data_IF_440996453366
#
_entry.id   IF_440996453366
#
_cell.length_a   1.000
_cell.length_b   1.000
_cell.length_c   1.000
_cell.angle_alpha   90.00
_cell.angle_beta   90.00
_cell.angle_gamma   90.00
#
_symmetry.space_group_name_H-M   'P 1'
#
loop_
_entity.id
_entity.type
_entity.pdbx_description
1 polymer ?
#
# COMPACT_ATOMS: atom_id res chain seq x y z
N UNK A 1 -10.69 46.19 -49.65
CA UNK A 1 -10.99 45.77 -48.65
C UNK A 1 -11.00 44.65 -48.22
N UNK A 2 -10.57 43.72 -48.15
CA UNK A 2 -10.54 42.30 -47.46
C UNK A 2 -9.94 41.86 -46.01
N UNK A 3 -10.92 41.71 -45.10
CA UNK A 3 -11.00 41.19 -43.93
C UNK A 3 -10.43 39.72 -44.06
N UNK A 4 -9.30 39.34 -43.58
CA UNK A 4 -8.69 38.60 -42.59
C UNK A 4 -9.19 37.74 -41.54
N UNK A 5 -9.98 36.73 -41.08
CA UNK A 5 -10.67 35.96 -40.21
C UNK A 5 -8.79 34.92 -39.86
N UNK A 6 -8.27 35.07 -39.18
CA UNK A 6 -6.98 34.64 -38.25
C UNK A 6 -7.75 33.33 -37.43
N UNK A 7 -8.27 32.32 -37.98
CA UNK A 7 -8.86 30.87 -36.68
C UNK A 7 -7.74 30.87 -35.60
N UNK A 8 -8.00 30.74 -34.64
CA UNK A 8 -7.09 30.54 -33.91
C UNK A 8 -7.42 28.79 -33.06
N UNK A 9 -6.67 27.90 -33.84
CA UNK A 9 -6.52 26.70 -33.63
C UNK A 9 -5.98 26.28 -32.64
N UNK A 10 -6.71 25.94 -31.20
CA UNK A 10 -6.84 25.63 -29.51
C UNK A 10 -5.88 23.81 -29.88
N UNK A 11 -4.64 24.21 -29.36
CA UNK A 11 -4.09 23.26 -29.50
C UNK A 11 -4.49 22.74 -27.99
N UNK A 12 -5.06 21.83 -28.22
CA UNK A 12 -5.65 20.88 -27.13
C UNK A 12 -4.43 19.67 -27.05
N UNK A 13 -2.77 20.00 -26.15
CA UNK A 13 -2.34 18.80 -25.87
C UNK A 13 -3.17 17.82 -25.05
N UNK A 14 -3.19 16.63 -25.60
CA UNK A 14 -3.14 15.26 -25.00
C UNK A 14 -1.79 15.06 -24.88
N UNK A 15 -1.37 15.45 -23.09
CA UNK A 15 -0.09 14.68 -22.65
C UNK A 15 -0.38 13.15 -22.62
N UNK A 16 -0.15 12.15 -23.85
CA UNK A 16 0.31 10.45 -23.15
C UNK A 16 0.87 10.40 -22.01
N UNK A 17 0.07 9.91 -20.99
CA UNK A 17 0.67 9.70 -19.46
C UNK A 17 1.82 8.30 -20.38
N UNK A 18 2.87 8.71 -20.41
CA UNK A 18 3.99 7.16 -20.34
C UNK A 18 3.63 7.26 -18.68
N UNK A 19 3.68 5.88 -18.31
CA UNK A 19 3.48 4.95 -17.14
C UNK A 19 5.48 5.06 -16.55
N UNK A 20 6.02 6.15 -17.10
CA UNK A 20 7.19 6.87 -16.44
C UNK A 20 7.11 6.68 -14.74
N UNK A 21 7.75 6.19 -13.66
CA UNK A 21 7.63 6.47 -12.38
C UNK A 21 7.76 7.65 -12.30
N UNK A 22 6.52 8.73 -11.97
CA UNK A 22 6.35 10.16 -11.50
C UNK A 22 7.41 10.25 -10.36
N UNK A 23 8.14 11.22 -9.88
CA UNK A 23 8.72 11.33 -8.89
C UNK A 23 7.20 12.29 -7.37
N UNK A 24 7.36 11.54 -6.56
CA UNK A 24 6.51 12.37 -5.30
C UNK A 24 6.28 13.73 -5.67
N UNK A 25 4.95 14.32 -5.38
CA UNK A 25 4.47 15.95 -5.29
C UNK A 25 5.22 16.57 -3.93
N UNK A 26 5.31 15.27 -2.93
CA UNK A 26 5.73 16.01 -1.75
C UNK A 26 6.60 14.78 -1.12
N UNK A 27 7.73 15.05 -0.01
CA UNK A 27 8.07 14.59 0.91
C UNK A 27 8.10 14.95 2.26
N UNK A 28 7.48 14.65 2.86
CA UNK A 28 7.10 15.00 4.58
C UNK A 28 7.58 13.77 5.58
N UNK A 29 8.29 14.19 6.45
CA UNK A 29 8.55 13.39 7.92
C UNK A 29 8.14 12.98 8.70
N UNK A 30 7.39 12.05 8.50
CA UNK A 30 6.12 11.05 9.35
C UNK A 30 7.30 10.98 10.98
N UNK A 31 8.23 10.55 11.32
CA UNK A 31 8.67 10.23 12.26
C UNK A 31 10.86 10.66 12.27
N UNK A 32 10.65 10.90 13.24
CA UNK A 32 12.06 10.93 13.89
C UNK A 32 12.71 10.10 15.40
N UNK A 33 13.70 9.93 14.72
CA UNK A 33 14.21 8.75 16.07
C UNK A 33 15.74 9.80 15.82
N UNK A 34 16.57 9.24 17.00
CA UNK A 34 17.73 9.97 17.35
C UNK A 34 18.88 10.29 15.86
N UNK A 35 19.31 9.06 15.18
CA UNK A 35 19.83 9.10 14.09
C UNK A 35 19.24 8.66 12.68
N UNK A 36 17.58 8.94 12.87
CA UNK A 36 17.25 8.24 11.47
C UNK A 36 15.59 9.23 11.35
N UNK A 37 15.55 9.75 10.26
CA UNK A 37 14.40 10.79 9.38
C UNK A 37 13.89 9.05 8.99
N UNK A 38 12.31 9.29 8.86
CA UNK A 38 11.51 8.49 8.22
C UNK A 38 10.93 9.03 7.40
N UNK A 39 10.12 9.07 5.96
CA UNK A 39 9.34 10.13 5.11
C UNK A 39 8.09 9.14 4.58
N UNK A 40 7.29 10.38 4.08
CA UNK A 40 5.91 9.62 3.74
C UNK A 40 6.50 10.37 2.13
N UNK A 41 6.40 9.93 0.78
CA UNK A 41 6.42 10.37 -0.51
C UNK A 41 4.91 10.66 -0.79
N UNK A 42 4.27 11.67 -1.27
CA UNK A 42 2.79 11.84 -1.33
C UNK A 42 2.43 12.00 -2.68
N UNK A 43 1.56 11.23 -3.55
CA UNK A 43 1.03 11.51 -4.33
C UNK A 43 -0.30 11.87 -4.75
N UNK A 44 -0.73 13.23 -5.14
CA UNK A 44 -1.61 14.27 -4.56
C UNK A 44 -2.82 13.87 -6.23
N UNK A 45 -3.85 14.04 -5.97
CA UNK A 45 -4.81 14.13 -6.94
C UNK A 45 -4.87 15.71 -7.73
N UNK A 46 -4.94 15.71 -8.69
CA UNK A 46 -5.02 17.17 -9.51
C UNK A 46 -6.11 17.39 -8.63
N UNK A 47 -5.59 19.22 -8.55
CA UNK A 47 -6.54 20.32 -7.80
C UNK A 47 -6.81 19.78 -6.31
N UNK A 48 -5.92 19.36 -5.85
CA UNK A 48 -6.15 18.44 -4.41
C UNK A 48 -5.81 20.24 -3.20
N UNK A 49 -6.99 20.15 -2.66
CA UNK A 49 -6.83 20.91 -1.33
C UNK A 49 -7.25 20.54 -0.36
N UNK A 50 -6.57 20.64 1.27
CA UNK A 50 -6.57 19.99 2.38
C UNK A 50 -8.09 20.22 3.04
N UNK A 51 -9.36 20.95 2.47
CA UNK A 51 -10.36 21.30 2.90
C UNK A 51 -11.57 19.45 2.23
N UNK A 52 -10.50 18.88 1.28
CA UNK A 52 -11.02 18.05 0.28
C UNK A 52 -11.33 16.41 1.24
N UNK A 53 -11.09 16.41 2.57
CA UNK A 53 -11.42 14.95 2.89
C UNK A 53 -11.39 13.74 2.21
N UNK A 54 -10.42 13.48 1.19
CA UNK A 54 -10.44 12.35 0.15
C UNK A 54 -9.97 11.19 1.05
N UNK A 55 -10.15 9.77 0.47
CA UNK A 55 -9.85 8.60 0.76
C UNK A 55 -8.27 8.57 0.55
N UNK A 56 -7.18 7.95 1.71
CA UNK A 56 -6.12 8.33 1.56
C UNK A 56 -5.43 6.40 2.10
N UNK A 57 -4.24 6.26 1.48
CA UNK A 57 -3.39 4.88 1.49
C UNK A 57 -1.95 5.53 1.58
N UNK A 58 -1.45 3.93 2.55
CA UNK A 58 -0.42 4.52 2.32
C UNK A 58 0.56 2.81 2.28
N UNK A 59 1.63 3.01 1.31
CA UNK A 59 2.47 1.18 0.73
C UNK A 59 3.60 1.69 1.83
N UNK A 60 3.94 0.35 1.97
CA UNK A 60 5.13 -0.09 2.54
C UNK A 60 5.88 -1.06 1.53
N UNK A 61 7.13 -0.78 1.03
CA UNK A 61 7.88 -1.93 -0.13
C UNK A 61 7.80 -3.11 0.02
N UNK A 62 8.41 -3.71 -0.42
CA UNK A 62 9.08 -5.51 0.17
C UNK A 62 10.56 -5.27 0.29
N UNK A 63 11.20 -6.32 0.29
CA UNK A 63 12.86 -6.45 0.42
C UNK A 63 13.25 -7.11 2.10
N UNK A 64 12.37 -8.27 1.86
CA UNK A 64 13.03 -8.95 3.93
C UNK A 64 13.27 -8.22 5.00
N UNK A 65 12.41 -6.88 5.07
CA UNK A 65 12.83 -6.16 6.18
C UNK A 65 14.51 -6.16 6.26
N UNK A 66 15.40 -6.45 4.97
CA UNK A 66 16.47 -5.89 4.73
C UNK A 66 17.17 -5.01 3.83
N UNK A 67 15.96 -4.73 3.02
CA UNK A 67 16.51 -3.65 1.89
C UNK A 67 14.89 -3.14 1.57
N UNK A 68 15.40 -1.95 0.07
CA UNK A 68 14.11 -1.88 -0.66
C UNK A 68 14.33 0.07 -0.70
N UNK A 69 12.89 0.49 -1.63
CA UNK A 69 12.64 1.32 -1.84
C UNK A 69 11.32 1.46 -1.49
N UNK A 70 10.61 3.23 -1.36
CA UNK A 70 9.22 3.52 -1.30
C UNK A 70 8.67 3.08 -2.99
N UNK A 71 10.18 3.62 -4.09
CA UNK A 71 10.14 3.69 -5.09
C UNK A 71 8.99 2.83 -5.72
N UNK A 72 9.04 1.18 -5.10
CA UNK A 72 8.36 0.23 -5.48
C UNK A 72 7.16 0.22 -5.69
N UNK A 73 6.21 1.62 -5.10
CA UNK A 73 5.17 1.26 -4.94
C UNK A 73 4.39 3.01 -5.75
N UNK A 74 5.47 3.70 -6.31
CA UNK A 74 5.32 4.95 -7.06
C UNK A 74 4.04 4.80 -7.85
N UNK A 75 4.21 3.53 -8.91
CA UNK A 75 3.15 3.45 -9.95
C UNK A 75 1.81 3.22 -9.65
N UNK A 76 1.83 2.66 -8.00
CA UNK A 76 0.43 2.30 -7.71
C UNK A 76 0.12 3.51 -6.88
N UNK A 77 0.80 4.32 -6.27
CA UNK A 77 0.26 5.53 -6.31
C UNK A 77 -0.12 7.05 -7.33
N UNK A 78 0.29 6.39 -8.17
CA UNK A 78 -0.06 7.41 -9.28
C UNK A 78 -1.11 6.96 -9.93
N UNK A 79 -1.43 6.33 -10.08
CA UNK A 79 -2.77 5.58 -10.86
C UNK A 79 -3.95 5.72 -8.95
N UNK A 80 -3.74 5.36 -8.37
CA UNK A 80 -4.71 5.80 -6.99
C UNK A 80 -4.84 7.24 -7.10
N UNK A 81 -4.06 8.53 -7.13
CA UNK A 81 -3.80 9.80 -7.51
C UNK A 81 -5.02 10.31 -8.34
N UNK A 82 -4.63 9.59 -9.29
CA UNK A 82 -5.35 9.96 -10.75
C UNK A 82 -6.70 9.17 -10.31
N UNK A 83 -6.78 8.68 -9.28
CA UNK A 83 -8.85 8.06 -9.16
C UNK A 83 -8.93 8.88 -8.15
N UNK A 84 -8.23 10.23 -7.56
CA UNK A 84 -8.62 10.39 -5.71
C UNK A 84 -8.01 10.45 -4.74
N UNK A 85 -7.58 9.30 -4.59
CA UNK A 85 -6.86 9.44 -3.43
C UNK A 85 -5.73 10.22 -3.27
N UNK A 86 -5.26 10.54 -1.82
CA UNK A 86 -4.01 10.79 -1.34
C UNK A 86 -3.33 9.41 -1.34
N UNK A 87 -2.35 8.95 -1.92
CA UNK A 87 -1.49 8.14 -2.00
C UNK A 87 -0.11 8.53 -1.45
N UNK A 88 0.37 7.40 -0.87
CA UNK A 88 1.55 7.67 -0.29
C UNK A 88 2.52 6.76 -0.12
N UNK A 89 3.79 6.27 -0.07
CA UNK A 89 4.67 5.10 -0.24
C UNK A 89 5.97 5.87 0.95
N UNK A 90 6.00 5.10 1.84
CA UNK A 90 6.65 5.13 3.36
C UNK A 90 7.81 4.55 3.33
N UNK A 91 8.68 5.46 3.76
CA UNK A 91 10.01 4.66 4.32
C UNK A 91 9.57 3.95 5.66
N UNK A 92 10.35 2.90 6.05
CA UNK A 92 10.36 2.34 7.06
C UNK A 92 11.89 1.81 7.65
N UNK A 93 12.35 1.57 8.43
CA UNK A 93 13.58 1.04 9.37
C UNK A 93 13.94 -0.27 7.85
N UNK A 94 14.99 -0.28 7.94
CA UNK A 94 15.10 -1.55 7.30
C UNK A 94 16.91 -2.10 7.74
N UNK A 95 17.13 -3.74 8.06
CA UNK A 95 18.42 -4.28 8.64
C UNK A 95 19.56 -3.55 8.03
N UNK A 96 19.51 -3.33 6.44
CA UNK A 96 20.74 -3.22 5.66
C UNK A 96 21.12 -1.64 5.61
N UNK A 97 20.56 -0.43 6.36
CA UNK A 97 20.49 0.85 6.61
C UNK A 97 20.59 1.79 7.97
N UNK A 98 19.78 0.22 8.77
CA UNK A 98 19.62 0.79 10.19
C UNK A 98 19.56 0.00 11.17
N UNK A 99 20.26 -1.45 10.59
CA UNK A 99 21.01 -2.74 11.86
C UNK A 99 19.43 -2.93 12.28
N UNK A 100 18.17 -2.90 12.14
CA UNK A 100 16.83 -3.06 12.79
C UNK A 100 16.35 -4.48 12.14
N UNK A 101 15.34 -5.12 13.11
CA UNK A 101 14.95 -6.38 12.91
C UNK A 101 13.36 -6.00 12.13
N UNK A 102 12.74 -7.48 11.87
CA UNK A 102 11.09 -7.08 11.23
C UNK A 102 10.32 -6.22 12.52
N UNK A 103 10.55 -6.04 14.01
CA UNK A 103 9.90 -4.99 15.26
C UNK A 103 9.57 -3.85 14.50
N UNK A 104 10.87 -3.26 14.36
CA UNK A 104 11.36 -1.51 13.88
C UNK A 104 10.17 -1.69 12.54
N UNK A 105 10.03 -2.69 11.73
CA UNK A 105 9.40 -2.32 10.48
C UNK A 105 8.38 -2.12 11.15
N UNK A 106 7.64 -3.09 12.03
CA UNK A 106 6.26 -2.48 12.00
C UNK A 106 6.15 -1.64 13.19
N UNK A 107 7.16 -1.28 13.77
CA UNK A 107 6.52 0.09 14.47
C UNK A 107 6.54 0.81 13.96
N UNK A 108 7.54 1.11 12.96
CA UNK A 108 7.33 2.29 12.01
C UNK A 108 6.18 2.57 10.94
N UNK A 109 5.47 1.52 10.21
CA UNK A 109 4.65 0.92 10.02
C UNK A 109 2.97 1.63 10.73
N UNK A 110 2.98 1.54 11.88
CA UNK A 110 2.00 1.65 12.91
C UNK A 110 2.14 3.44 12.91
N UNK A 111 3.36 3.46 13.23
CA UNK A 111 3.77 5.21 13.23
C UNK A 111 3.35 5.98 11.79
N UNK A 112 3.36 5.08 10.53
CA UNK A 112 3.12 5.81 9.52
C UNK A 112 1.27 5.91 9.68
N UNK A 113 0.73 4.96 9.86
CA UNK A 113 -0.45 5.46 9.47
C UNK A 113 -1.22 5.91 11.11
N UNK A 114 -0.69 5.92 12.04
CA UNK A 114 -1.19 7.36 13.10
C UNK A 114 -1.01 8.38 12.72
N UNK A 115 0.72 8.99 12.25
CA UNK A 115 1.04 10.33 11.57
C UNK A 115 0.15 10.40 10.75
N UNK A 116 -0.51 9.78 9.70
CA UNK A 116 -1.34 10.05 8.40
C UNK A 116 -2.53 10.36 9.32
N UNK A 117 -3.08 9.89 9.91
CA UNK A 117 -4.67 10.07 10.76
C UNK A 117 -4.18 11.38 11.98
N UNK A 118 -3.46 11.87 12.53
CA UNK A 118 -3.32 12.89 13.18
C UNK A 118 -3.24 14.33 12.31
N UNK A 119 -2.62 13.97 11.00
CA UNK A 119 -2.45 14.96 10.19
C UNK A 119 -3.33 14.99 8.85
N UNK A 120 -4.73 14.36 9.04
CA UNK A 120 -5.35 14.02 8.37
C UNK A 120 -6.12 15.07 7.76
N UNK A 121 -6.73 16.30 8.65
CA UNK A 121 -7.03 17.87 8.13
C UNK A 121 -5.97 18.21 7.18
N UNK A 122 -4.58 18.32 7.29
CA UNK A 122 -3.72 18.81 6.60
C UNK A 122 -3.75 18.72 5.26
N UNK A 123 -3.59 16.87 5.51
CA UNK A 123 -3.62 16.28 4.42
C UNK A 123 -4.77 16.29 3.13
N UNK A 124 -5.54 17.02 3.39
CA UNK A 124 -7.15 17.01 3.20
C UNK A 124 -7.78 14.98 3.27
N UNK A 125 -7.29 14.41 3.88
CA UNK A 125 -7.44 13.23 4.21
C UNK A 125 -9.00 13.14 5.13
N UNK A 126 -9.69 12.39 5.01
CA UNK A 126 -11.02 11.58 5.90
C UNK A 126 -9.68 10.58 7.21
N UNK A 127 -10.05 11.16 8.21
CA UNK A 127 -9.39 10.03 9.02
C UNK A 127 -10.18 8.66 9.51
N UNK A 128 -11.07 8.55 8.56
CA UNK A 128 -11.92 7.54 9.07
C UNK A 128 -11.99 6.16 7.32
N UNK A 129 -11.04 6.91 6.51
CA UNK A 129 -10.76 6.40 4.95
C UNK A 129 -9.37 6.15 4.82
N UNK A 130 -8.72 5.49 5.90
CA UNK A 130 -6.82 5.16 5.61
C UNK A 130 -6.78 3.82 4.98
N UNK A 131 -6.61 3.87 4.21
CA UNK A 131 -5.96 2.28 3.44
C UNK A 131 -4.11 1.95 3.85
N UNK A 132 -4.04 0.63 4.24
CA UNK A 132 -2.87 0.50 4.19
C UNK A 132 -2.02 -1.12 3.46
N UNK A 133 -1.48 -0.86 2.78
CA UNK A 133 -0.65 -1.66 1.08
C UNK A 133 0.54 -2.28 1.37
N UNK A 134 0.90 -2.93 0.90
CA UNK A 134 2.17 -3.10 0.69
C UNK A 134 2.55 -4.56 -0.32
N UNK A 135 4.02 -5.19 -0.44
CA UNK A 135 4.33 -6.51 -1.19
C UNK A 135 5.63 -7.01 -0.31
N UNK A 136 5.54 -8.33 -0.16
CA UNK A 136 6.02 -9.05 0.50
C UNK A 136 6.26 -8.79 1.95
N UNK A 137 7.60 -8.22 2.29
CA UNK A 137 8.16 -7.88 3.43
C UNK A 137 6.75 -6.74 4.14
N UNK A 138 6.82 -5.79 3.18
CA UNK A 138 6.29 -4.43 3.10
C UNK A 138 4.56 -4.85 2.98
N UNK A 139 3.90 -6.13 2.73
CA UNK A 139 2.52 -6.75 2.82
C UNK A 139 2.62 -7.38 4.39
N UNK A 140 3.46 -7.71 4.98
CA UNK A 140 3.69 -8.08 6.36
C UNK A 140 3.59 -7.01 7.20
N UNK A 141 4.28 -6.03 7.11
CA UNK A 141 4.20 -4.42 7.72
C UNK A 141 2.92 -3.92 7.50
N UNK A 142 2.69 -4.03 6.79
CA UNK A 142 1.05 -3.50 6.05
C UNK A 142 0.12 -4.61 6.96
N UNK A 143 0.04 -5.89 6.94
CA UNK A 143 -0.90 -6.86 7.10
C UNK A 143 -0.91 -6.27 9.21
N UNK A 144 0.24 -6.02 9.36
CA UNK A 144 0.80 -6.14 10.92
C UNK A 144 0.01 -4.35 11.51
N UNK A 145 0.01 -3.91 10.93
CA UNK A 145 -0.82 -2.69 11.47
C UNK A 145 -2.24 -2.94 11.64
N UNK A 146 -3.02 -3.55 10.98
CA UNK A 146 -4.60 -4.04 11.03
C UNK A 146 -4.50 -5.49 12.24
N UNK A 147 -3.64 -5.98 12.45
CA UNK A 147 -3.50 -7.82 12.99
C UNK A 147 -3.12 -7.39 14.26
N UNK A 148 -1.36 -6.74 14.56
CA UNK A 148 -0.91 -7.06 15.49
C UNK A 148 -1.25 -5.84 16.37
N UNK A 149 -1.36 -6.32 18.02
CA UNK A 149 -1.78 -5.07 19.27
C UNK A 149 0.01 -4.84 19.58
N UNK A 150 0.76 -5.79 19.23
CA UNK A 150 2.41 -5.41 20.06
C UNK A 150 2.98 -4.37 19.07
N UNK A 151 4.22 -3.86 19.35
CA UNK A 151 4.78 -2.90 18.77
C UNK A 151 4.34 -1.30 18.38
N UNK A 152 3.68 -0.95 19.69
CA UNK A 152 3.54 0.85 19.37
C UNK A 152 4.83 1.30 19.98
N UNK A 153 5.14 2.46 18.96
CA UNK A 153 6.58 3.06 19.45
C UNK A 153 5.92 4.31 20.46
N UNK A 154 6.55 3.85 21.29
CA UNK A 154 6.53 4.82 22.99
C UNK A 154 7.19 6.03 22.40
N UNK A 155 5.86 6.86 23.15
CA UNK A 155 6.02 8.13 23.30
C UNK A 155 4.99 8.74 22.29
N UNK A 156 4.52 7.88 21.54
CA UNK A 156 3.37 8.33 20.42
C UNK A 156 1.99 8.57 21.53
N UNK A 157 0.82 8.80 20.82
CA UNK A 157 -0.52 9.30 21.49
C UNK A 157 -0.94 7.63 20.90
N UNK A 158 -1.63 6.80 21.82
CA UNK A 158 -1.86 5.80 21.65
C UNK A 158 -3.81 6.20 21.59
N UNK A 159 -4.47 7.25 21.96
CA UNK A 159 -5.41 7.46 21.70
C UNK A 159 -6.08 7.75 20.17
N UNK A 160 -5.29 7.55 19.15
CA UNK A 160 -5.04 7.48 17.85
C UNK A 160 -4.58 6.14 17.34
N UNK A 161 -5.42 5.55 16.32
CA UNK A 161 -5.68 4.26 16.24
C UNK A 161 -4.47 4.44 15.34
N UNK A 162 -3.57 3.40 15.41
CA UNK A 162 -2.37 3.11 14.19
C UNK A 162 -3.24 2.07 13.09
N UNK A 163 -4.26 1.40 13.27
CA UNK A 163 -5.11 0.58 12.89
C UNK A 163 -5.41 1.30 11.54
N UNK A 164 -5.27 0.64 10.24
CA UNK A 164 -6.17 1.37 9.01
C UNK A 164 -7.05 1.09 8.98
N UNK A 165 -8.15 1.36 7.73
CA UNK A 165 -9.30 1.17 7.74
C UNK A 165 -9.50 0.08 6.11
N UNK A 166 -8.88 -0.23 6.31
CA UNK A 166 -8.28 -1.29 5.17
C UNK A 166 -7.07 -1.72 4.58
N UNK A 167 -6.62 -2.98 4.00
CA UNK A 167 -6.13 -3.59 3.73
C UNK A 167 -5.47 -3.90 1.90
N UNK A 168 -4.73 -3.79 1.52
CA UNK A 168 -4.23 -4.36 0.16
C UNK A 168 -2.69 -5.07 0.32
N UNK A 169 -2.63 -6.06 -0.38
CA UNK A 169 -1.55 -7.17 0.31
C UNK A 169 -1.29 -7.43 -0.55
N UNK A 170 0.00 -7.07 -1.06
CA UNK A 170 0.70 -8.38 -2.55
C UNK A 170 1.72 -9.20 -2.37
N UNK A 171 1.39 -10.35 -2.38
CA UNK A 171 1.97 -11.79 -1.88
C UNK A 171 2.79 -11.32 -0.30
N UNK A 172 1.84 -10.85 0.64
CA UNK A 172 2.23 -10.58 1.83
C UNK A 172 2.89 -11.92 2.74
N UNK A 173 3.79 -11.36 3.46
CA UNK A 173 4.27 -12.64 4.98
C UNK A 173 3.37 -12.74 5.80
N UNK A 174 2.49 -13.56 5.36
CA UNK A 174 1.54 -13.75 6.74
C UNK A 174 1.87 -14.71 7.83
N UNK A 175 3.17 -15.78 7.97
CA UNK A 175 2.99 -16.77 8.64
C UNK A 175 4.83 -16.18 9.17
N UNK A 176 5.54 -16.28 10.27
CA UNK A 176 6.28 -15.90 11.05
C UNK A 176 6.64 -17.38 11.91
N UNK A 177 5.95 -18.04 12.35
CA UNK A 177 6.20 -18.99 12.98
C UNK A 177 7.04 -19.83 12.11
N UNK A 178 7.57 -21.53 13.08
CA UNK A 178 8.45 -22.31 12.71
C UNK A 178 8.62 -23.19 10.98
N UNK A 179 7.70 -22.98 10.67
CA UNK A 179 7.90 -23.01 8.90
C UNK A 179 7.80 -21.77 8.18
N UNK A 180 7.55 -21.14 9.20
CA UNK A 180 7.11 -19.32 7.91
C UNK A 180 8.35 -18.88 7.51
N UNK A 181 8.01 -17.82 6.78
CA UNK A 181 9.03 -17.00 6.30
C UNK A 181 9.71 -16.05 7.56
N UNK A 182 11.22 -15.94 7.38
CA UNK A 182 11.98 -15.07 8.19
C UNK A 182 11.79 -15.81 9.92
N UNK A 183 11.35 -16.72 10.16
CA UNK A 183 11.58 -17.11 11.44
C UNK A 183 12.16 -17.17 12.32
N UNK A 184 14.15 -17.16 11.68
CA UNK A 184 15.19 -17.49 11.65
C UNK A 184 15.46 -15.39 12.75
N UNK A 185 14.40 -14.39 12.09
CA UNK A 185 14.90 -13.20 12.62
C UNK A 185 13.95 -12.72 13.49
N UNK A 186 13.14 -13.57 13.79
CA UNK A 186 11.89 -13.02 14.60
C UNK A 186 11.26 -14.25 16.05
N UNK A 187 12.19 -15.10 16.09
CA UNK A 187 11.99 -16.60 16.77
C UNK A 187 11.59 -16.26 18.12
N UNK A 188 12.48 -15.40 18.68
CA UNK A 188 11.67 -15.07 20.42
C UNK A 188 10.28 -14.38 20.70
N UNK A 189 9.99 -13.78 19.08
CA UNK A 189 8.44 -13.08 19.31
C UNK A 189 7.43 -13.24 18.12
N UNK A 190 7.81 -13.93 17.25
CA UNK A 190 7.27 -14.35 16.25
C UNK A 190 5.59 -14.59 16.54
N UNK A 191 5.04 -15.23 17.68
CA UNK A 191 3.58 -15.19 17.49
C UNK A 191 2.99 -13.90 17.78
N UNK A 192 3.58 -13.11 18.37
CA UNK A 192 3.35 -11.35 18.71
C UNK A 192 3.20 -11.06 16.82
N UNK A 193 4.08 -10.78 16.10
CA UNK A 193 4.76 -10.24 15.22
C UNK A 193 4.02 -10.98 14.06
N UNK A 194 3.56 -12.38 14.13
CA UNK A 194 3.11 -12.89 12.45
C UNK A 194 1.51 -12.38 12.36
N UNK A 195 1.27 -11.66 11.51
CA UNK A 195 -0.21 -11.30 10.92
C UNK A 195 -1.14 -12.67 11.14
N UNK A 196 -1.20 -13.72 10.96
CA UNK A 196 -1.74 -15.24 10.51
C UNK A 196 -2.43 -15.38 11.60
N UNK A 197 -1.06 -15.30 13.13
CA UNK A 197 -1.61 -15.72 14.66
C UNK A 197 -2.24 -14.68 15.32
N UNK A 198 -2.78 -13.66 14.75
CA UNK A 198 -3.39 -12.34 15.37
C UNK A 198 -4.58 -11.98 14.69
N UNK A 199 -5.35 -12.70 13.71
CA UNK A 199 -6.44 -12.45 13.59
C UNK A 199 -7.65 -12.19 14.57
N UNK A 200 -7.91 -10.92 14.53
CA UNK A 200 -9.20 -10.87 15.52
C UNK A 200 -10.76 -10.31 14.48
N UNK A 201 -12.16 -9.84 15.42
CA UNK A 201 -12.62 -9.48 14.75
C UNK A 201 -13.06 -7.67 14.49
N UNK A 202 -11.41 -6.93 14.91
CA UNK A 202 -11.18 -5.91 14.66
C UNK A 202 -10.69 -5.83 13.30
N UNK A 203 -9.80 -6.62 12.94
CA UNK A 203 -9.47 -6.80 11.37
C UNK A 203 -9.81 -5.77 10.16
N UNK A 204 -9.06 -4.99 9.39
CA UNK A 204 -10.31 -4.51 8.42
C UNK A 204 -10.17 -5.44 7.26
N UNK A 205 -11.02 -5.35 6.57
CA UNK A 205 -11.16 -5.56 5.18
C UNK A 205 -9.65 -5.75 4.15
N UNK A 206 -9.80 -7.15 3.71
CA UNK A 206 -8.10 -7.29 3.23
C UNK A 206 -8.80 -7.56 1.86
N UNK A 207 -7.93 -7.23 0.99
CA UNK A 207 -7.88 -8.02 -0.09
C UNK A 207 -5.99 -8.17 -0.67
N UNK A 208 -6.24 -9.71 -0.88
CA UNK A 208 -4.89 -10.22 -1.29
C UNK A 208 -4.50 -10.66 -2.26
N UNK A 209 -3.29 -10.66 -3.23
CA UNK A 209 -3.07 -10.98 -4.37
C UNK A 209 -1.48 -11.99 -4.32
N UNK A 210 -2.12 -12.85 -4.50
CA UNK A 210 -0.62 -14.43 -4.74
C UNK A 210 -1.00 -14.68 -6.22
N UNK A 211 0.69 -15.25 -6.14
CA UNK A 211 0.97 -15.98 -7.24
C UNK A 211 0.98 -17.42 -6.88
N UNK A 212 0.51 -18.48 -7.93
CA UNK A 212 0.58 -19.54 -7.23
C UNK A 212 1.73 -20.68 -7.63
N UNK A 213 2.93 -19.87 -7.95
CA UNK A 213 3.93 -20.49 -8.23
C UNK A 213 5.30 -19.82 -7.16
N UNK A 214 4.97 -18.89 -6.02
CA UNK A 214 5.19 -17.87 -4.85
C UNK A 214 6.20 -19.17 -4.20
N UNK A 215 7.19 -19.16 -4.28
CA UNK A 215 8.17 -20.55 -3.56
C UNK A 215 8.29 -19.63 -2.00
N UNK A 216 8.09 -18.38 -1.66
CA UNK A 216 8.74 -17.79 -0.49
C UNK A 216 7.30 -17.46 0.16
N UNK A 217 5.89 -17.80 -0.48
CA UNK A 217 4.72 -17.28 0.63
C UNK A 217 4.22 -18.75 -0.18
N UNK A 218 3.37 -19.83 0.16
CA UNK A 218 2.56 -20.84 0.12
C UNK A 218 1.42 -19.88 -0.08
N UNK A 219 0.66 -20.60 -1.24
CA UNK A 219 -0.70 -20.78 -1.39
C UNK A 219 -1.46 -20.91 -0.21
N UNK A 220 -1.50 -21.97 0.59
CA UNK A 220 -1.82 -22.43 1.62
C UNK A 220 -1.98 -21.57 2.68
N UNK A 221 -0.79 -20.62 2.82
CA UNK A 221 -0.34 -19.58 3.76
C UNK A 221 -1.93 -18.62 3.73
N UNK A 222 -2.11 -18.06 2.53
CA UNK A 222 -3.00 -17.46 2.06
C UNK A 222 -4.46 -17.68 1.96
N UNK A 223 -4.47 -18.74 1.79
CA UNK A 223 -5.77 -19.38 1.97
C UNK A 223 -6.42 -19.99 3.40
N UNK A 224 -5.30 -19.78 4.00
CA UNK A 224 -5.13 -20.14 5.63
C UNK A 224 -5.87 -18.78 6.49
N UNK A 225 -5.17 -17.45 5.59
CA UNK A 225 -5.38 -16.48 6.19
C UNK A 225 -6.76 -16.30 6.26
N UNK A 226 -7.38 -16.34 4.83
CA UNK A 226 -8.70 -16.32 4.72
C UNK A 226 -9.47 -16.70 5.35
N UNK A 227 -9.50 -18.11 5.57
CA UNK A 227 -10.49 -18.83 6.27
C UNK A 227 -10.43 -18.33 7.75
N UNK A 228 -9.44 -17.88 8.08
CA UNK A 228 -9.43 -17.46 9.82
C UNK A 228 -10.11 -15.99 9.74
N UNK A 229 -10.38 -15.34 8.83
CA UNK A 229 -10.85 -13.90 8.29
C UNK A 229 -11.94 -13.97 8.41
N UNK A 230 -12.85 -15.47 7.35
CA UNK A 230 -14.18 -15.67 7.53
C UNK A 230 -14.70 -16.34 8.99
N UNK A 231 -13.70 -16.80 9.47
CA UNK A 231 -14.15 -17.15 10.87
C UNK A 231 -14.69 -16.19 12.07
N UNK A 232 -13.84 -14.95 11.77
CA UNK A 232 -14.05 -13.74 12.39
C UNK A 232 -14.95 -13.10 12.07
N UNK A 233 -15.72 -13.35 10.96
CA UNK A 233 -16.70 -12.46 10.31
C UNK A 233 -16.10 -11.32 9.59
N UNK A 234 -14.56 -11.38 9.14
CA UNK A 234 -13.87 -10.47 8.61
C UNK A 234 -13.95 -10.32 6.90
N UNK A 235 -14.53 -9.99 5.91
CA UNK A 235 -14.05 -9.45 4.57
C UNK A 235 -12.27 -10.13 4.26
N UNK A 236 -12.18 -10.60 3.36
CA UNK A 236 -10.71 -11.44 2.94
C UNK A 236 -11.22 -11.59 1.54
N UNK A 237 -11.10 -10.90 0.83
CA UNK A 237 -10.66 -11.36 -1.11
C UNK A 237 -9.58 -11.90 -1.53
N UNK A 238 -9.30 -12.98 -1.77
CA UNK A 238 -8.04 -13.90 -2.20
C UNK A 238 -7.78 -13.69 -3.87
N UNK A 239 -7.32 -13.08 -4.38
CA UNK A 239 -6.81 -13.56 -5.79
C UNK A 239 -6.04 -14.36 -5.89
N UNK A 240 -6.04 -15.43 -6.69
CA UNK A 240 -4.48 -16.07 -6.73
C UNK A 240 -4.22 -16.27 -8.75
N UNK A 241 -3.00 -15.85 -8.66
CA UNK A 241 -2.80 -15.47 -10.34
C UNK A 241 -2.12 -17.03 -10.52
N UNK A 242 -2.82 -17.66 -11.76
CA UNK A 242 -2.02 -18.85 -12.36
C UNK A 242 -0.67 -18.55 -12.74
N UNK A 243 0.49 -19.80 -12.17
CA UNK A 243 1.58 -19.37 -12.57
C UNK A 243 2.62 -18.24 -12.10
N UNK A 244 2.58 -17.08 -11.41
CA UNK A 244 2.79 -16.50 -11.52
C UNK A 244 3.84 -16.70 -9.94
N UNK A 245 5.06 -16.50 -9.98
CA UNK A 245 6.07 -16.12 -9.16
C UNK A 245 5.77 -15.26 -8.38
N UNK A 246 6.90 -15.17 -6.80
CA UNK A 246 7.07 -13.58 -6.21
C UNK A 246 7.25 -12.38 -7.02
N UNK A 247 6.28 -11.49 -6.16
CA UNK A 247 6.60 -9.97 -6.98
C UNK A 247 6.08 -9.54 -8.51
N UNK A 248 5.51 -10.76 -9.02
CA UNK A 248 4.63 -10.40 -10.01
C UNK A 248 3.62 -9.06 -10.37
N UNK A 249 2.99 -8.55 -9.00
CA UNK A 249 2.75 -7.30 -9.26
C UNK A 249 3.10 -6.42 -9.55
N UNK A 250 4.89 -5.98 -9.50
CA UNK A 250 5.35 -5.28 -9.54
C UNK A 250 5.48 -4.85 -11.28
N UNK A 251 5.47 -3.62 -11.83
CA UNK A 251 5.01 -3.08 -13.17
C UNK A 251 6.37 -3.23 -13.56
N UNK A 252 7.69 -3.05 -12.56
CA UNK A 252 9.00 -3.92 -13.80
C UNK A 252 9.02 -5.23 -13.89
N UNK A 253 7.83 -6.07 -13.45
CA UNK A 253 8.11 -7.78 -13.93
C UNK A 253 6.97 -7.63 -15.00
N UNK A 254 5.93 -6.68 -15.44
CA UNK A 254 5.29 -7.19 -16.25
C UNK A 254 4.19 -6.34 -16.18
N UNK A 255 3.43 -5.57 -17.26
CA UNK A 255 2.46 -4.80 -17.59
C UNK A 255 1.38 -5.35 -17.09
N UNK A 256 0.91 -6.95 -17.35
CA UNK A 256 -0.12 -7.13 -17.98
C UNK A 256 -0.83 -7.67 -16.27
N UNK A 257 0.35 -8.40 -15.57
CA UNK A 257 -0.34 -8.74 -14.18
C UNK A 257 -0.54 -7.50 -13.10
N UNK A 258 0.43 -6.17 -13.20
CA UNK A 258 -0.10 -4.78 -12.72
C UNK A 258 -1.04 -4.62 -12.74
N UNK A 259 -1.34 -4.42 -13.99
CA UNK A 259 -2.99 -3.95 -14.80
C UNK A 259 -3.66 -4.50 -13.90
N UNK A 260 -3.58 -6.28 -13.78
CA UNK A 260 -5.13 -6.91 -13.26
C UNK A 260 -5.07 -6.62 -11.96
N UNK A 261 -3.61 -6.83 -11.12
CA UNK A 261 -3.63 -6.88 -9.65
C UNK A 261 -4.52 -5.05 -9.06
N UNK A 262 -3.89 -3.74 -9.77
CA UNK A 262 -4.10 -2.18 -9.74
C UNK A 262 -5.73 -2.97 -10.13
N UNK A 263 -6.32 -2.94 -11.25
CA UNK A 263 -8.03 -2.91 -11.50
C UNK A 263 -8.42 -3.68 -10.52
N UNK A 264 -8.42 -5.13 -9.96
CA UNK A 264 -8.77 -5.51 -8.68
C UNK A 264 -8.84 -5.07 -7.26
N UNK A 265 -8.06 -4.27 -6.82
CA UNK A 265 -7.49 -2.99 -6.04
C UNK A 265 -8.16 -2.08 -5.98
N UNK A 266 -8.66 -1.50 -7.09
CA UNK A 266 -9.44 -0.16 -7.23
C UNK A 266 -10.87 -0.97 -6.91
N UNK A 267 -11.31 -2.25 -7.94
CA UNK A 267 -12.27 -2.64 -7.39
C UNK A 267 -12.70 -3.05 -5.74
N UNK A 268 -11.60 -3.26 -5.52
CA UNK A 268 -12.11 -3.40 -3.59
C UNK A 268 -12.27 -2.41 -2.70
N UNK A 269 -11.47 -1.21 -3.84
CA UNK A 269 -11.37 0.20 -2.74
C UNK A 269 -12.77 0.69 -3.11
N UNK A 270 -13.20 0.38 -4.60
CA UNK A 270 -14.59 1.24 -4.81
C UNK A 270 -15.92 0.79 -3.75
N UNK A 271 -15.62 -1.09 -3.29
CA UNK A 271 -16.58 -1.63 -2.94
C UNK A 271 -16.62 -0.91 -1.68
N UNK A 272 -15.71 -0.67 -0.93
CA UNK A 272 -15.85 -0.39 0.46
C UNK A 272 -16.23 1.35 0.72
N UNK A 273 -16.18 2.03 -0.66
CA UNK A 273 -16.20 3.56 -0.90
C UNK A 273 -14.75 4.27 -0.74
N UNK A 274 -14.12 4.13 -0.78
CA UNK A 274 -12.96 4.65 -0.78
C UNK A 274 -12.57 5.32 -2.24
N UNK A 275 -13.37 4.67 -3.42
CA UNK A 275 -13.16 5.32 -4.66
C UNK A 275 -14.22 5.49 -5.08
N UNK A 276 -14.82 5.68 -6.15
CA UNK A 276 -16.08 5.82 -7.22
C UNK A 276 -15.57 5.82 -8.40
N UNK A 277 -16.76 5.37 -9.22
CA UNK A 277 -16.87 5.21 -10.34
C UNK A 277 -15.79 3.48 -11.33
N UNK A 278 -15.83 3.28 -12.02
CA UNK A 278 -14.82 2.17 -12.74
C UNK A 278 -13.79 2.40 -13.10
N UNK A 279 -12.78 1.37 -12.42
CA UNK A 279 -11.63 1.46 -12.81
C UNK A 279 -10.92 1.89 -13.99
N UNK A 280 -9.83 2.90 -14.33
CA UNK A 280 -9.46 3.54 -14.90
C UNK A 280 -8.37 3.06 -15.75
N UNK A 281 -7.41 1.71 -14.85
CA UNK A 281 -6.17 1.48 -15.09
C UNK A 281 -6.01 0.75 -16.89
N UNK A 282 -7.16 0.18 -17.39
CA UNK A 282 -7.46 -0.45 -18.46
C UNK A 282 -7.26 0.48 -20.02
N UNK A 283 -7.74 1.87 -19.99
CA UNK A 283 -7.87 2.91 -20.79
C UNK A 283 -7.04 3.35 -20.61
N UNK A 284 -6.02 3.55 -19.59
CA UNK A 284 -4.66 4.46 -19.52
C UNK A 284 -3.74 3.79 -20.13
N UNK A 285 -3.40 2.77 -20.33
CA UNK A 285 -2.85 1.73 -21.29
C UNK A 285 -3.26 1.67 -22.85
N UNK A 286 -4.45 1.60 -23.07
CA UNK A 286 -4.86 1.98 -24.50
C UNK A 286 -4.28 3.11 -25.18
N UNK A 287 -4.09 4.15 -24.20
CA UNK A 287 -4.16 5.65 -24.42
C UNK A 287 -2.45 6.21 -25.09
N UNK A 288 -1.60 5.20 -24.16
CA UNK A 288 -0.21 5.36 -24.16
C UNK A 288 0.81 4.24 -25.75
N UNK A 289 -0.23 3.72 -26.09
CA UNK A 289 0.08 2.49 -27.58
C UNK A 289 -0.15 3.51 -28.35
N UNK A 290 -0.65 4.89 -28.89
CA UNK A 290 -0.55 5.43 -30.01
C UNK A 290 0.46 6.58 -30.71
#
# INVERSE_FOLDING_TARGET
MMLSVKGIAMLIGFSGLTLLAQEPDETIVYKKLEDVELSLHLFYPDNHQASDKRSGIVFFFGGGWNGGSPSQFYPHCQYLSSRGMVAMSAEYRVKSRNQTTPRECVMDGKSAVRWIRLNAKKLGINPAKIAAGGGSAGGHVAAATGTVEAFEQAGEDGSVASCPDALVLFNPVFDNGPKGYGHSRVKDYWKEISPLHNITSSVPPTVVFLGTKDQLIPVETAKRYQRLMEEKKRRCDLHLYQGQAHGFFNLSKGRDFYVQTVFEMDRFLCSLGFLTGEPTIRSLIRSGEK
#
